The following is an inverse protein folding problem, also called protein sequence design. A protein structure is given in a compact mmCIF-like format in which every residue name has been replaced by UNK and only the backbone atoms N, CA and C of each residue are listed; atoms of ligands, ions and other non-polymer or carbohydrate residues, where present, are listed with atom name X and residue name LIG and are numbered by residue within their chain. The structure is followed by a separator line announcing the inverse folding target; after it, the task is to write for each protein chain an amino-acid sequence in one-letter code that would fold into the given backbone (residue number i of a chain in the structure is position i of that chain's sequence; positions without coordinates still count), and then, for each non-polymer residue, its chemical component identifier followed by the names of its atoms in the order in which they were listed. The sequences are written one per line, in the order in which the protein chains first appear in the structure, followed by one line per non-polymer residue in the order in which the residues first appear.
data_IF_789450360628
#
_entry.id   IF_789450360628
#
_cell.length_a   1.000
_cell.length_b   1.000
_cell.length_c   1.000
_cell.angle_alpha   90.00
_cell.angle_beta   90.00
_cell.angle_gamma   90.00
#
_symmetry.space_group_name_H-M   'P 1'
#
loop_
_entity.id
_entity.type
_entity.pdbx_description
1 polymer ?
#
# COMPACT_ATOMS: atom_id res chain seq x y z
N UNK A 1 63.47 -28.07 -20.20
CA UNK A 1 62.03 -28.17 -20.24
C UNK A 1 61.19 -27.67 -19.11
N UNK A 2 60.52 -26.64 -19.03
CA UNK A 2 60.34 -26.01 -18.13
C UNK A 2 59.64 -24.33 -17.88
N UNK A 3 58.62 -24.49 -18.59
CA UNK A 3 57.50 -23.64 -18.96
C UNK A 3 57.31 -22.54 -17.57
N UNK A 4 57.46 -21.24 -17.68
CA UNK A 4 56.94 -20.00 -16.62
C UNK A 4 55.16 -20.15 -17.22
N UNK A 5 54.89 -20.44 -16.11
CA UNK A 5 53.10 -20.79 -16.13
C UNK A 5 52.61 -19.26 -15.48
N UNK A 6 51.17 -18.51 -15.98
CA UNK A 6 51.44 -16.99 -16.18
C UNK A 6 50.74 -16.86 -14.16
N UNK A 7 52.01 -16.36 -13.33
CA UNK A 7 52.05 -16.12 -12.40
C UNK A 7 50.68 -15.10 -12.01
N UNK A 8 49.26 -15.85 -12.09
CA UNK A 8 48.34 -14.51 -11.09
C UNK A 8 48.14 -15.75 -9.86
N UNK A 9 48.33 -15.02 -9.03
CA UNK A 9 48.14 -15.52 -7.42
C UNK A 9 46.82 -16.37 -7.47
N UNK A 10 46.24 -16.90 -6.92
CA UNK A 10 44.94 -17.80 -6.17
C UNK A 10 43.81 -17.00 -5.45
N UNK A 11 44.59 -15.80 -5.14
CA UNK A 11 43.91 -14.88 -4.07
C UNK A 11 43.45 -13.33 -5.48
N UNK A 12 44.02 -13.08 -6.14
CA UNK A 12 43.86 -12.43 -7.62
C UNK A 12 42.84 -12.73 -8.19
N UNK A 13 42.82 -14.10 -9.10
CA UNK A 13 41.86 -14.86 -9.36
C UNK A 13 40.26 -14.93 -8.68
N UNK A 14 40.35 -14.94 -7.49
CA UNK A 14 39.25 -15.02 -6.49
C UNK A 14 39.00 -13.57 -6.36
N UNK A 15 39.96 -12.63 -5.94
CA UNK A 15 39.36 -11.40 -6.00
C UNK A 15 38.24 -10.73 -7.74
N UNK A 16 39.07 -11.05 -8.76
CA UNK A 16 38.65 -10.93 -9.96
C UNK A 16 37.29 -11.71 -9.88
N UNK A 17 37.31 -12.54 -9.54
CA UNK A 17 35.91 -13.18 -9.74
C UNK A 17 34.74 -12.36 -8.75
N UNK A 18 35.05 -12.52 -7.34
CA UNK A 18 34.19 -11.82 -7.14
C UNK A 18 33.77 -10.59 -7.35
N UNK A 19 34.55 -9.57 -8.07
CA UNK A 19 33.92 -8.37 -8.31
C UNK A 19 33.19 -7.98 -10.16
N UNK A 20 33.51 -9.48 -10.58
CA UNK A 20 32.81 -9.84 -12.01
C UNK A 20 31.49 -10.02 -11.26
N UNK A 21 31.30 -10.97 -10.34
CA UNK A 21 30.02 -11.29 -9.65
C UNK A 21 29.31 -10.08 -8.61
N UNK A 22 29.69 -9.06 -8.51
CA UNK A 22 29.46 -8.01 -8.11
C UNK A 22 29.24 -7.05 -8.97
N UNK A 23 29.16 -6.78 -9.72
CA UNK A 23 29.29 -6.44 -11.30
C UNK A 23 28.16 -6.61 -11.92
N UNK A 24 28.00 -7.94 -11.76
CA UNK A 24 27.45 -8.75 -12.91
C UNK A 24 25.78 -8.41 -11.67
N UNK A 25 25.71 -8.90 -10.47
CA UNK A 25 25.10 -8.45 -9.34
C UNK A 25 23.98 -6.99 -9.31
N UNK A 26 25.17 -5.92 -9.45
CA UNK A 26 24.89 -4.58 -9.77
C UNK A 26 23.97 -4.24 -11.05
N UNK A 27 24.37 -4.77 -11.71
CA UNK A 27 23.70 -4.40 -13.08
C UNK A 27 22.11 -5.04 -13.18
N UNK A 28 22.13 -6.69 -12.56
CA UNK A 28 20.66 -7.04 -12.25
C UNK A 28 20.03 -6.12 -11.60
N UNK A 29 20.36 -5.51 -9.99
CA UNK A 29 19.62 -4.77 -9.39
C UNK A 29 19.14 -3.30 -10.19
N UNK A 30 19.97 -3.02 -11.02
CA UNK A 30 19.69 -1.56 -12.00
C UNK A 30 18.43 -2.02 -12.93
N UNK A 31 18.28 -2.84 -13.39
CA UNK A 31 17.53 -3.83 -14.19
C UNK A 31 16.13 -3.57 -13.68
N UNK A 32 15.86 -4.21 -12.19
CA UNK A 32 15.15 -4.38 -11.43
C UNK A 32 14.30 -2.73 -11.22
N UNK A 33 15.34 -1.88 -10.77
CA UNK A 33 14.53 -1.03 -10.34
C UNK A 33 14.32 -0.01 -11.41
N UNK A 34 14.85 -0.21 -12.76
CA UNK A 34 14.35 0.37 -14.12
C UNK A 34 13.03 -0.20 -14.52
N UNK A 35 12.66 -1.79 -13.68
CA UNK A 35 11.55 -2.14 -14.00
C UNK A 35 10.38 -1.76 -13.27
N UNK A 36 10.83 -1.49 -11.67
CA UNK A 36 9.89 -1.30 -10.94
C UNK A 36 9.53 0.56 -11.62
N UNK A 37 10.95 1.22 -11.52
CA UNK A 37 10.08 2.52 -12.22
C UNK A 37 9.05 2.92 -13.07
N UNK A 38 9.23 2.01 -14.16
CA UNK A 38 8.29 1.72 -15.14
C UNK A 38 6.53 1.47 -14.46
N UNK A 39 6.80 0.49 -14.06
CA UNK A 39 5.90 -0.05 -13.25
C UNK A 39 4.72 1.36 -12.40
N UNK A 40 5.55 1.90 -11.45
CA UNK A 40 5.30 2.91 -10.70
C UNK A 40 4.55 4.30 -11.52
N UNK A 41 5.53 4.57 -12.72
CA UNK A 41 5.00 5.62 -13.24
C UNK A 41 3.48 5.19 -14.63
N UNK A 42 3.33 3.66 -15.33
CA UNK A 42 2.41 3.40 -15.79
C UNK A 42 1.22 3.85 -14.51
N UNK A 43 1.41 3.44 -13.19
CA UNK A 43 0.04 3.15 -11.78
C UNK A 43 -0.06 5.01 -11.67
N UNK A 44 0.91 5.61 -11.67
CA UNK A 44 0.83 7.13 -11.72
C UNK A 44 -0.85 7.36 -12.66
N UNK A 45 -0.10 6.94 -13.69
CA UNK A 45 -1.15 7.71 -14.70
C UNK A 45 -2.07 7.17 -14.87
N UNK A 46 -2.73 6.00 -14.34
CA UNK A 46 -4.10 5.35 -13.92
C UNK A 46 -5.08 6.43 -12.44
N UNK A 47 -4.56 6.76 -12.44
CA UNK A 47 -5.47 7.54 -11.32
C UNK A 47 -6.11 6.74 -9.83
N UNK A 48 -5.13 5.34 -9.56
CA UNK A 48 -5.99 4.38 -9.24
C UNK A 48 -5.24 4.68 -7.73
N UNK A 49 -6.48 4.95 -6.53
CA UNK A 49 -5.54 5.80 -5.39
C UNK A 49 -5.12 4.12 -4.45
N UNK A 50 -3.95 4.39 -3.97
CA UNK A 50 -2.79 3.83 -3.19
C UNK A 50 -3.18 3.33 -1.92
N UNK A 51 -3.54 1.88 -1.07
CA UNK A 51 -3.22 1.62 0.62
C UNK A 51 -2.37 1.13 0.54
N UNK A 52 -1.51 1.14 1.25
CA UNK A 52 -0.04 -0.08 1.89
C UNK A 52 -0.47 -0.19 3.54
N UNK A 53 -0.27 -1.42 3.31
CA UNK A 53 -0.35 -2.32 4.49
C UNK A 53 1.31 -2.20 5.55
N UNK A 54 1.40 -1.55 6.85
CA UNK A 54 2.83 -1.49 7.20
C UNK A 54 3.03 -2.00 8.62
N UNK A 55 3.93 -2.57 9.25
CA UNK A 55 4.07 -2.82 11.02
C UNK A 55 4.75 -3.79 10.85
N UNK A 56 5.11 -4.63 12.18
CA UNK A 56 5.54 -5.58 12.82
C UNK A 56 5.28 -7.12 11.98
N UNK A 57 5.65 -8.21 11.54
CA UNK A 57 5.67 -9.98 11.57
C UNK A 57 4.88 -9.93 12.65
N UNK A 58 3.56 -10.84 12.38
CA UNK A 58 3.16 -11.28 12.99
C UNK A 58 1.74 -10.40 13.76
N UNK A 59 1.99 -9.35 13.21
CA UNK A 59 0.82 -7.91 13.35
C UNK A 59 -0.63 -8.13 12.61
N UNK A 60 -0.34 -9.24 12.00
CA UNK A 60 -1.78 -9.28 11.39
C UNK A 60 -1.88 -8.73 10.01
N UNK A 61 -1.01 -8.02 9.48
CA UNK A 61 -0.77 -7.37 7.89
C UNK A 61 -1.30 -8.38 6.84
N UNK A 62 -0.97 -9.31 6.55
CA UNK A 62 -1.32 -10.49 5.62
C UNK A 62 -3.07 -10.85 6.10
N UNK A 63 -3.21 -11.12 7.01
CA UNK A 63 -4.77 -11.61 7.21
C UNK A 63 -5.32 -10.67 7.11
N UNK A 64 -5.31 -9.10 7.12
CA UNK A 64 -6.24 -7.48 6.99
C UNK A 64 -6.29 -7.25 5.49
N UNK A 65 -4.84 -7.67 4.87
CA UNK A 65 -5.00 -7.50 3.35
C UNK A 65 -5.84 -8.90 2.65
N UNK A 66 -5.60 -9.87 2.85
CA UNK A 66 -6.78 -11.33 3.01
C UNK A 66 -8.45 -10.61 3.08
N UNK A 67 -8.80 -10.26 4.00
CA UNK A 67 -9.78 -10.34 4.70
C UNK A 67 -10.38 -9.11 3.64
N UNK A 68 -9.57 -7.58 3.43
CA UNK A 68 -10.11 -6.39 2.51
C UNK A 68 -10.24 -7.03 1.25
N UNK A 69 -9.40 -7.66 1.05
CA UNK A 69 -9.43 -8.53 -0.74
C UNK A 69 -10.63 -9.34 -0.91
N UNK A 70 -10.44 -10.04 -0.27
CA UNK A 70 -11.48 -10.92 -0.30
C UNK A 70 -13.19 -10.60 -0.60
N UNK A 71 -13.90 -9.81 0.31
CA UNK A 71 -15.10 -9.54 -0.18
C UNK A 71 -15.04 -9.13 -1.04
N UNK A 72 -14.06 -8.47 -2.17
CA UNK A 72 -14.34 -7.07 -3.55
C UNK A 72 -13.29 -8.01 -4.42
N UNK A 73 -13.09 -9.09 -4.98
CA UNK A 73 -12.06 -9.40 -5.69
C UNK A 73 -12.88 -9.04 -7.11
N UNK A 74 -12.38 -8.29 -7.98
CA UNK A 74 -12.27 -8.73 -9.29
C UNK A 74 -11.07 -9.26 -10.01
N UNK A 75 -10.67 -10.09 -10.56
CA UNK A 75 -9.34 -10.58 -10.72
C UNK A 75 -9.19 -9.72 -12.14
N UNK A 76 -7.67 -8.73 -12.03
CA UNK A 76 -6.76 -8.63 -13.17
C UNK A 76 -6.18 -9.63 -12.80
N UNK A 77 -5.51 -10.67 -13.36
CA UNK A 77 -4.36 -11.53 -13.11
C UNK A 77 -2.80 -10.58 -13.79
N UNK A 78 -2.18 -9.57 -12.69
CA UNK A 78 -0.70 -9.46 -13.52
C UNK A 78 0.29 -10.76 -13.00
N UNK A 79 0.66 -11.51 -13.90
CA UNK A 79 1.38 -12.27 -13.18
C UNK A 79 3.15 -11.87 -13.34
N UNK A 80 3.37 -12.54 -12.10
CA UNK A 80 4.98 -12.56 -11.66
C UNK A 80 4.98 -11.97 -10.49
N UNK A 81 5.12 -13.01 -9.31
CA UNK A 81 5.46 -12.69 -7.83
C UNK A 81 6.79 -13.54 -7.59
N UNK A 82 7.87 -12.82 -7.69
CA UNK A 82 9.17 -13.02 -6.90
C UNK A 82 9.66 -12.18 -5.98
N UNK A 83 9.13 -12.39 -4.01
CA UNK A 83 9.58 -11.67 -3.29
C UNK A 83 8.98 -10.38 -3.29
N UNK A 84 8.12 -9.96 -4.26
CA UNK A 84 7.52 -8.25 -4.25
C UNK A 84 6.48 -8.06 -3.51
N UNK A 85 5.94 -7.24 -3.34
CA UNK A 85 4.73 -6.94 -2.87
C UNK A 85 3.81 -7.53 -2.96
N UNK A 86 2.64 -8.03 -2.32
CA UNK A 86 1.12 -8.44 -2.52
C UNK A 86 0.31 -7.55 -3.14
N UNK A 87 0.13 -7.21 -4.31
CA UNK A 87 -1.17 -6.04 -4.68
C UNK A 87 -2.31 -6.84 -5.15
N UNK A 88 -3.56 -6.01 -4.71
CA UNK A 88 -4.81 -7.20 -5.00
C UNK A 88 -5.84 -5.43 -5.31
N UNK A 89 -6.78 -5.19 -6.13
CA UNK A 89 -7.51 -4.99 -6.74
C UNK A 89 -8.50 -5.05 -5.60
N UNK A 90 -9.22 -3.94 -4.70
CA UNK A 90 -10.35 -3.99 -3.97
C UNK A 90 -11.80 -3.11 -4.93
N UNK A 91 -12.43 -3.30 -4.31
CA UNK A 91 -13.54 -2.92 -4.87
C UNK A 91 -14.26 -1.93 -3.37
N UNK A 92 -14.78 -0.64 -3.25
CA UNK A 92 -14.99 -0.11 -2.22
C UNK A 92 -15.99 0.46 -2.26
N UNK A 93 -17.08 0.47 -3.45
CA UNK A 93 -18.19 0.68 -3.71
C UNK A 93 -19.00 0.13 -4.92
N UNK A 94 -20.17 0.80 -5.80
CA UNK A 94 -20.76 -0.29 -6.76
C UNK A 94 -19.46 1.20 -8.25
N UNK A 95 -18.73 0.28 -8.30
CA UNK A 95 -17.73 0.33 -9.67
C UNK A 95 -16.23 1.46 -9.26
N UNK A 96 -15.99 1.88 -7.73
CA UNK A 96 -14.81 2.48 -7.96
C UNK A 96 -14.02 1.64 -6.87
N UNK A 97 -12.92 1.39 -7.41
CA UNK A 97 -11.83 0.87 -6.81
C UNK A 97 -9.88 1.20 -6.33
N UNK A 98 -9.70 0.14 -5.36
CA UNK A 98 -8.36 1.36 -4.71
C UNK A 98 -7.41 -0.08 -4.98
N UNK A 99 -6.11 -0.12 -4.64
CA UNK A 99 -5.01 -1.08 -4.64
C UNK A 99 -4.84 -1.04 -3.60
N UNK A 100 -4.83 -2.22 -2.47
CA UNK A 100 -3.80 -2.89 -1.81
C UNK A 100 -3.09 -3.39 -1.76
N UNK A 101 -1.58 -3.32 -1.07
CA UNK A 101 -0.44 -3.90 -1.47
C UNK A 101 -0.19 -4.06 0.18
N UNK A 102 0.08 -5.58 0.81
CA UNK A 102 0.82 -5.64 1.47
C UNK A 102 2.39 -5.67 1.30
N UNK A 103 2.71 -5.19 2.61
CA UNK A 103 4.41 -4.82 2.48
C UNK A 103 5.25 -5.77 3.37
N UNK A 104 6.10 -6.10 2.97
CA UNK A 104 7.22 -7.24 4.39
C UNK A 104 7.12 -6.76 5.58
N UNK A 105 6.79 -7.41 6.52
CA UNK A 105 6.62 -6.85 7.79
C UNK A 105 8.15 -6.73 8.47
N UNK A 106 8.33 -5.64 9.39
CA UNK A 106 9.20 -5.65 10.53
C UNK A 106 9.76 -7.04 11.26
N UNK A 107 10.72 -7.43 11.63
CA UNK A 107 10.97 -8.77 11.97
C UNK A 107 11.39 -7.88 13.44
N UNK A 108 11.21 -8.36 14.76
CA UNK A 108 11.20 -8.03 16.16
C UNK A 108 13.20 -7.68 16.47
N UNK A 109 13.40 -6.70 17.07
CA UNK A 109 15.07 -6.93 17.18
C UNK A 109 15.87 -6.93 15.94
N UNK A 110 15.61 -5.98 15.14
CA UNK A 110 16.78 -5.67 13.95
C UNK A 110 18.13 -5.43 14.27
N UNK A 111 19.02 -6.19 14.11
CA UNK A 111 20.19 -5.76 14.05
C UNK A 111 20.33 -4.95 13.37
N UNK A 112 21.01 -3.71 13.32
CA UNK A 112 21.48 -2.43 12.37
C UNK A 112 21.78 -2.85 11.12
N UNK A 113 22.14 -4.20 10.90
CA UNK A 113 22.62 -4.23 8.73
C UNK A 113 20.93 -4.86 8.46
N UNK A 114 20.43 -4.74 8.91
CA UNK A 114 18.86 -5.53 8.53
C UNK A 114 18.08 -4.11 8.23
N UNK A 115 18.13 -3.39 9.42
CA UNK A 115 17.23 -2.21 8.76
C UNK A 115 17.33 -1.24 7.63
N UNK A 116 18.45 -1.40 7.00
CA UNK A 116 18.70 -1.39 5.26
C UNK A 116 17.54 -1.58 4.66
N UNK A 117 17.98 -2.84 4.74
CA UNK A 117 16.66 -4.10 3.70
C UNK A 117 14.97 -3.84 4.36
N UNK A 118 15.12 -3.48 5.25
CA UNK A 118 13.53 -2.77 5.60
C UNK A 118 12.99 -1.66 5.21
N UNK A 119 14.09 -0.60 5.09
CA UNK A 119 13.93 0.87 4.32
C UNK A 119 13.26 0.46 2.81
N UNK A 120 14.19 -0.40 2.44
CA UNK A 120 14.08 -0.61 1.19
C UNK A 120 12.62 -0.80 0.49
N UNK A 121 11.92 -1.84 2.14
CA UNK A 121 11.03 -2.40 1.67
C UNK A 121 9.65 -1.41 1.84
N UNK A 122 9.81 -0.67 2.90
CA UNK A 122 9.09 0.91 3.19
C UNK A 122 8.96 1.86 2.15
N UNK A 123 10.17 1.97 1.64
CA UNK A 123 10.30 3.24 0.16
C UNK A 123 9.38 2.73 -0.58
N UNK A 124 9.06 1.83 -0.99
CA UNK A 124 8.55 0.98 -1.87
C UNK A 124 6.69 1.56 -1.56
N UNK A 125 6.71 1.74 -0.52
CA UNK A 125 4.84 2.39 0.28
C UNK A 125 5.11 4.18 -0.17
N UNK A 126 6.25 4.27 -0.39
CA UNK A 126 6.09 5.92 -0.86
C UNK A 126 5.49 6.27 -1.54
N UNK A 127 4.94 5.67 -2.61
CA UNK A 127 4.11 5.86 -3.11
C UNK A 127 2.67 5.76 -3.86
N UNK A 128 2.20 5.32 -1.97
CA UNK A 128 1.00 5.29 -1.35
C UNK A 128 0.14 6.34 -1.11
N UNK A 129 -1.05 6.34 -1.27
CA UNK A 129 -2.01 7.62 -0.87
C UNK A 129 -2.08 7.32 0.24
N UNK A 130 -2.27 6.00 0.96
CA UNK A 130 -2.27 5.86 2.53
C UNK A 130 -1.66 4.93 2.98
N UNK A 131 -1.05 5.41 3.97
CA UNK A 131 -0.63 4.19 5.00
C UNK A 131 -1.35 3.54 5.84
N UNK A 132 -1.73 2.17 5.97
CA UNK A 132 -2.42 1.47 7.27
C UNK A 132 -1.31 0.69 7.98
N UNK A 133 -1.46 1.06 9.15
CA UNK A 133 -0.50 0.97 9.94
C UNK A 133 -1.05 0.03 10.92
N UNK A 134 -0.33 -1.68 10.88
CA UNK A 134 -1.11 -2.82 11.76
C UNK A 134 -0.31 -2.98 12.86
N UNK A 135 -1.01 -2.99 14.09
CA UNK A 135 0.16 -2.80 15.53
C UNK A 135 -0.53 -4.39 15.96
N UNK A 136 0.13 -4.85 16.32
CA UNK A 136 -0.26 -6.16 17.68
C UNK A 136 -0.67 -5.63 18.79
N UNK A 137 -1.54 -5.19 19.09
CA UNK A 137 -2.27 -4.81 20.67
C UNK A 137 -2.25 -5.74 21.56
N UNK A 138 -1.53 -6.95 21.46
CA UNK A 138 -1.76 -7.60 22.84
C UNK A 138 -0.02 -7.97 22.65
N UNK A 139 0.89 -7.40 22.08
CA UNK A 139 2.17 -7.29 22.24
C UNK A 139 2.55 -6.61 23.58
N UNK A 140 3.35 -6.69 24.46
CA UNK A 140 3.64 -5.79 25.47
C UNK A 140 4.23 -5.11 25.08
N UNK A 141 5.63 -5.00 24.02
CA UNK A 141 6.13 -4.12 23.00
C UNK A 141 5.29 -3.36 22.01
N UNK A 142 4.14 -3.06 21.93
CA UNK A 142 3.30 -2.93 20.82
C UNK A 142 3.66 -1.21 20.76
N UNK A 143 3.89 -0.61 21.95
CA UNK A 143 4.31 0.90 21.91
C UNK A 143 5.35 1.33 21.17
N UNK A 144 6.56 0.47 21.61
CA UNK A 144 8.19 0.47 21.01
C UNK A 144 7.70 -0.15 19.60
N UNK A 145 7.08 -0.57 19.25
CA UNK A 145 7.16 -0.96 17.77
C UNK A 145 6.11 -0.34 17.01
N UNK A 146 5.18 0.18 17.37
CA UNK A 146 4.39 1.78 16.93
C UNK A 146 4.99 2.75 16.60
N UNK A 147 6.33 3.14 18.08
CA UNK A 147 7.28 4.28 17.80
C UNK A 147 8.15 4.32 16.66
N UNK A 148 8.65 2.65 16.37
CA UNK A 148 9.98 2.54 16.05
C UNK A 148 9.40 2.51 14.03
N UNK A 149 8.31 2.28 13.51
CA UNK A 149 8.20 2.48 12.61
C UNK A 149 7.57 3.33 12.23
N UNK A 150 6.96 4.44 13.11
CA UNK A 150 6.38 5.71 12.70
C UNK A 150 7.94 6.84 12.40
N UNK A 151 8.79 6.30 13.62
CA UNK A 151 10.31 6.91 13.69
C UNK A 151 11.45 6.60 11.67
N UNK A 152 10.82 5.23 11.10
CA UNK A 152 11.42 4.92 10.01
C UNK A 152 10.19 5.47 8.84
N UNK A 153 9.06 5.41 9.45
CA UNK A 153 8.64 6.18 8.17
C UNK A 153 9.10 7.76 7.83
N UNK A 154 9.59 8.63 9.05
CA UNK A 154 9.72 9.86 9.22
C UNK A 154 11.23 9.70 8.69
N UNK A 155 12.20 8.71 8.90
CA UNK A 155 13.59 8.55 8.36
C UNK A 155 13.23 8.53 6.74
N UNK A 156 12.32 7.96 6.28
CA UNK A 156 12.40 8.24 4.55
C UNK A 156 11.57 9.17 4.13
N UNK A 157 11.21 10.13 4.61
CA UNK A 157 10.04 11.67 4.43
C UNK A 157 8.95 10.97 3.89
N UNK A 158 8.66 9.82 4.39
CA UNK A 158 7.50 9.22 4.11
C UNK A 158 6.11 10.12 5.25
N UNK A 159 6.27 10.56 6.42
CA UNK A 159 5.21 11.43 6.93
C UNK A 159 4.02 12.26 6.40
N UNK A 160 4.30 12.89 4.88
CA UNK A 160 3.32 13.64 4.28
C UNK A 160 2.11 12.91 3.88
N UNK A 161 2.42 10.72 3.60
CA UNK A 161 1.47 10.41 3.23
C UNK A 161 0.34 10.04 4.41
N UNK A 162 -1.03 9.76 4.27
CA UNK A 162 -1.62 9.87 5.54
C UNK A 162 -1.25 8.43 5.82
N UNK A 163 -2.02 8.59 7.48
CA UNK A 163 -1.90 7.25 7.68
C UNK A 163 -3.09 7.29 9.31
N UNK A 164 -3.40 5.64 8.86
CA UNK A 164 -4.10 5.20 10.01
C UNK A 164 -3.66 3.93 10.44
N UNK A 165 -4.22 3.59 12.13
CA UNK A 165 -3.49 2.72 12.95
C UNK A 165 -4.72 1.17 12.84
N UNK A 166 -4.40 0.11 12.16
CA UNK A 166 -5.29 -0.37 12.62
C UNK A 166 -4.31 -1.46 14.41
N UNK A 167 -4.84 -1.68 15.28
CA UNK A 167 -4.81 -1.90 16.39
C UNK A 167 -5.45 -3.19 16.32
N UNK A 168 -4.47 -4.31 16.07
CA UNK A 168 -5.22 -5.83 16.05
C UNK A 168 -5.12 -6.84 17.06
N UNK A 169 -5.65 -7.49 16.84
CA UNK A 169 -5.76 -8.98 18.10
C UNK A 169 -6.21 -8.12 19.43
N UNK A 170 -7.67 -7.76 19.47
CA UNK A 170 -8.40 -7.24 20.37
C UNK A 170 -8.70 -8.11 21.35
N UNK A 171 -8.80 -9.29 20.98
CA UNK A 171 -9.22 -10.55 21.16
C UNK A 171 -7.85 -11.38 22.49
N UNK A 172 -6.78 -10.77 22.26
CA UNK A 172 -5.95 -11.34 22.75
C UNK A 172 -4.78 -10.34 24.06
N UNK A 173 -5.67 -9.43 23.98
CA UNK A 173 -5.75 -7.98 25.11
C UNK A 173 -6.67 -7.79 26.13
N UNK A 174 -6.27 -8.09 27.07
CA UNK A 174 -6.95 -7.83 28.12
C UNK A 174 -6.59 -6.50 29.01
N UNK A 175 -5.66 -5.78 28.28
CA UNK A 175 -5.67 -4.37 28.52
C UNK A 175 -6.29 -3.30 28.25
N UNK A 176 -5.80 -1.81 28.50
CA UNK A 176 -6.71 -0.70 28.17
C UNK A 176 -6.89 -0.99 26.63
N UNK A 177 -7.39 -0.20 26.14
CA UNK A 177 -7.78 0.03 24.64
C UNK A 177 -7.00 1.05 24.24
N UNK A 178 -5.43 0.87 23.32
CA UNK A 178 -4.52 1.50 22.55
C UNK A 178 -4.91 2.70 22.24
N UNK A 179 -4.14 4.12 22.38
CA UNK A 179 -4.47 4.91 21.78
C UNK A 179 -3.25 5.35 20.87
N UNK A 180 -4.24 6.40 19.90
CA UNK A 180 -2.73 7.24 18.97
C UNK A 180 -3.93 8.18 18.25
N UNK A 181 -2.98 9.32 18.45
CA UNK A 181 -3.11 10.97 17.77
C UNK A 181 -3.73 10.54 16.60
N UNK A 182 -3.45 9.67 14.99
CA UNK A 182 -3.73 9.49 14.09
C UNK A 182 -5.33 8.40 14.06
N UNK A 183 -6.43 8.59 13.37
CA UNK A 183 -7.20 7.60 12.74
C UNK A 183 -7.05 6.57 13.24
N UNK A 184 -7.66 5.98 14.52
CA UNK A 184 -7.86 4.52 14.40
C UNK A 184 -8.26 3.92 14.66
N UNK A 185 -8.52 2.25 14.81
CA UNK A 185 -9.40 1.44 15.13
C UNK A 185 -8.45 0.26 16.07
N UNK A 186 -9.78 -0.51 16.80
CA UNK A 186 -9.18 -1.44 17.93
C UNK A 186 -10.00 -2.31 17.83
N UNK A 187 -9.50 -3.68 16.78
CA UNK A 187 -10.15 -4.27 16.37
C UNK A 187 -9.20 -6.07 16.31
N UNK A 188 -10.13 -7.20 15.95
CA UNK A 188 -9.68 -8.63 15.70
C UNK A 188 -9.63 -8.86 14.71
N UNK A 189 -9.11 -9.25 13.75
CA UNK A 189 -9.53 -9.91 12.42
C UNK A 189 -10.14 -11.05 12.58
N UNK A 190 -9.96 -11.94 13.76
CA UNK A 190 -11.41 -12.76 14.30
C UNK A 190 -13.00 -12.44 14.28
N UNK A 191 -13.39 -11.60 14.40
CA UNK A 191 -14.40 -10.29 14.57
C UNK A 191 -14.75 -10.14 13.39
N UNK A 192 -16.05 -10.44 13.16
CA UNK A 192 -17.31 -9.85 11.56
C UNK A 192 -17.29 -8.90 11.59
N UNK A 193 -18.10 -8.25 12.96
CA UNK A 193 -18.26 -7.10 13.06
C UNK A 193 -16.89 -5.80 13.59
N UNK A 194 -15.96 -6.22 13.15
CA UNK A 194 -14.52 -5.43 13.19
C UNK A 194 -14.04 -5.32 11.80
N UNK A 195 -14.34 -5.48 10.90
CA UNK A 195 -14.14 -6.18 9.38
C UNK A 195 -14.70 -4.60 8.86
N UNK A 196 -16.16 -4.24 9.24
CA UNK A 196 -16.46 -3.58 8.74
C UNK A 196 -16.24 -2.26 9.59
N UNK A 197 -15.48 -1.92 10.52
CA UNK A 197 -14.83 -0.91 11.10
C UNK A 197 -13.26 -0.61 10.27
N UNK A 198 -13.07 -1.54 10.42
CA UNK A 198 -11.60 -1.29 9.53
C UNK A 198 -11.75 -0.82 7.89
N UNK A 199 -12.89 -1.33 7.22
CA UNK A 199 -13.66 -0.67 5.80
C UNK A 199 -14.22 0.86 6.16
N UNK A 200 -14.70 1.28 6.98
CA UNK A 200 -15.50 2.58 7.26
C UNK A 200 -13.88 3.63 7.74
N UNK A 201 -13.02 2.72 8.37
CA UNK A 201 -11.46 3.92 8.37
C UNK A 201 -11.16 4.11 7.30
N UNK A 202 -10.58 2.65 6.36
CA UNK A 202 -10.34 2.99 5.34
C UNK A 202 -11.02 3.91 4.25
N UNK A 203 -12.53 4.01 3.86
CA UNK A 203 -13.42 5.00 3.13
C UNK A 203 -13.13 6.10 4.13
N UNK A 204 -12.96 6.48 5.24
CA UNK A 204 -12.60 7.96 5.79
C UNK A 204 -11.90 8.01 5.81
N UNK A 205 -10.38 7.67 5.26
CA UNK A 205 -9.51 8.23 5.05
C UNK A 205 -8.96 8.82 3.32
N UNK A 206 -9.83 7.60 2.57
CA UNK A 206 -9.83 8.19 1.70
C UNK A 206 -10.42 9.37 1.03
N UNK A 207 -11.47 9.48 1.39
CA UNK A 207 -12.71 10.65 1.57
C UNK A 207 -11.79 12.42 1.55
N UNK A 208 -10.97 12.14 2.95
CA UNK A 208 -10.35 13.25 3.27
C UNK A 208 -9.15 13.53 2.54
N UNK A 209 -8.82 12.42 1.29
CA UNK A 209 -7.99 12.86 0.73
C UNK A 209 -8.90 13.20 -1.28
N UNK A 210 -9.50 13.00 -0.88
CA UNK A 210 -10.95 13.37 -2.01
C UNK A 210 -11.51 15.08 -2.24
N UNK A 211 -12.33 15.56 -3.07
CA UNK A 211 -13.10 16.35 -3.16
C UNK A 211 -14.49 16.13 -3.13
N UNK A 212 -15.44 16.72 -2.45
CA UNK A 212 -16.70 16.40 -2.94
C UNK A 212 -17.32 17.03 -4.11
N UNK A 213 -17.72 16.49 -4.92
CA UNK A 213 -18.84 17.12 -5.46
C UNK A 213 -20.45 16.54 -5.86
N UNK A 214 -20.89 17.48 -6.68
CA UNK A 214 -22.51 16.75 -7.09
C UNK A 214 -22.74 17.05 -8.38
N UNK A 215 -23.30 16.30 -9.13
CA UNK A 215 -23.33 16.71 -10.12
C UNK A 215 -25.03 15.74 -10.82
N UNK A 216 -25.66 16.94 -11.81
CA UNK A 216 -26.34 16.11 -12.22
C UNK A 216 -26.30 15.47 -13.45
N UNK A 217 -26.66 14.18 -14.09
CA UNK A 217 -26.32 13.20 -15.35
C UNK A 217 -27.70 12.90 -16.23
N UNK A 218 -27.56 13.28 -17.13
CA UNK A 218 -28.76 12.89 -17.97
C UNK A 218 -28.73 11.22 -18.21
N UNK A 219 -29.76 10.58 -18.10
CA UNK A 219 -30.16 9.44 -17.97
C UNK A 219 -29.86 8.64 -19.27
N UNK A 220 -29.81 9.18 -20.61
CA UNK A 220 -28.98 8.93 -21.97
C UNK A 220 -27.44 8.79 -21.76
N UNK A 221 -26.94 9.53 -21.21
CA UNK A 221 -25.41 9.31 -20.97
C UNK A 221 -25.07 8.65 -20.05
N UNK A 222 -24.90 7.31 -20.49
CA UNK A 222 -24.73 5.75 -20.13
C UNK A 222 -22.66 6.76 -19.77
N UNK A 223 -22.02 6.90 -20.81
CA UNK A 223 -20.90 6.72 -20.99
C UNK A 223 -20.29 7.78 -19.55
N UNK A 224 -21.27 8.95 -19.09
CA UNK A 224 -20.74 9.59 -17.95
C UNK A 224 -21.08 9.04 -16.62
N UNK A 225 -21.77 8.34 -16.45
CA UNK A 225 -22.62 7.59 -15.30
C UNK A 225 -21.21 6.57 -15.23
N UNK A 226 -20.95 5.86 -16.18
CA UNK A 226 -20.24 4.37 -15.80
C UNK A 226 -18.35 5.33 -15.91
N UNK A 227 -18.09 6.78 -16.46
CA UNK A 227 -17.23 7.06 -15.80
C UNK A 227 -16.87 7.73 -14.31
N UNK A 228 -17.94 7.81 -13.84
CA UNK A 228 -18.77 8.63 -12.22
C UNK A 228 -18.17 7.19 -11.30
N UNK A 229 -19.05 6.28 -12.07
CA UNK A 229 -18.89 4.75 -11.07
C UNK A 229 -17.38 4.32 -10.83
N UNK A 230 -16.67 4.80 -11.80
CA UNK A 230 -15.42 3.90 -11.76
C UNK A 230 -14.25 4.57 -11.32
N UNK A 231 -14.42 6.20 -11.43
CA UNK A 231 -13.25 6.94 -10.77
C UNK A 231 -13.51 7.76 -9.84
N UNK A 232 -15.00 7.98 -9.11
CA UNK A 232 -15.17 8.42 -8.39
C UNK A 232 -15.67 7.57 -6.84
N UNK A 233 -15.86 8.43 -5.80
CA UNK A 233 -16.15 7.34 -4.89
C UNK A 233 -17.74 7.99 -5.00
N UNK A 234 -18.84 7.54 -5.33
CA UNK A 234 -20.11 8.05 -5.30
C UNK A 234 -20.50 7.09 -3.82
N UNK A 235 -21.60 8.47 -3.27
CA UNK A 235 -22.40 8.07 -2.09
C UNK A 235 -23.63 8.10 -2.41
N UNK A 236 -24.23 8.90 -3.30
CA UNK A 236 -25.46 8.82 -3.83
C UNK A 236 -25.65 8.47 -5.26
N UNK A 237 -27.14 8.01 -5.54
CA UNK A 237 -27.06 8.19 -7.40
C UNK A 237 -28.42 8.00 -7.14
N UNK A 238 -29.33 8.68 -7.49
CA UNK A 238 -30.92 8.79 -7.10
C UNK A 238 -31.56 9.22 -8.79
N UNK A 239 -32.53 8.85 -8.90
CA UNK A 239 -32.95 8.84 -10.52
C UNK A 239 -34.31 9.75 -10.47
N UNK A 240 -34.31 11.18 -10.89
CA UNK A 240 -35.39 12.11 -10.95
C UNK A 240 -36.01 11.91 -12.36
N UNK A 241 -37.70 11.64 -12.18
CA UNK A 241 -38.28 11.07 -13.04
C UNK A 241 -38.88 12.30 -13.68
N UNK A 242 -39.17 13.92 -13.11
CA UNK A 242 -39.33 14.58 -13.46
C UNK A 242 -38.39 14.81 -14.95
N UNK A 243 -36.75 15.45 -14.66
CA UNK A 243 -35.79 15.51 -15.26
C UNK A 243 -35.36 14.89 -16.28
N UNK A 244 -35.81 13.29 -16.25
CA UNK A 244 -34.94 12.11 -16.76
C UNK A 244 -33.34 12.27 -16.55
N UNK A 245 -33.20 12.30 -14.82
CA UNK A 245 -31.69 12.31 -14.54
C UNK A 245 -31.08 11.73 -13.31
N UNK A 246 -29.84 11.73 -13.08
CA UNK A 246 -29.58 10.74 -12.25
C UNK A 246 -28.96 12.29 -11.26
N UNK A 247 -29.11 12.28 -10.36
CA UNK A 247 -28.41 13.56 -9.21
C UNK A 247 -27.32 12.79 -8.57
N UNK A 248 -26.28 12.73 -8.75
CA UNK A 248 -25.09 12.15 -8.48
C UNK A 248 -24.25 13.11 -7.06
N UNK A 249 -23.83 12.38 -5.95
CA UNK A 249 -23.03 13.21 -5.02
C UNK A 249 -21.98 11.80 -4.42
N UNK A 250 -20.91 12.68 -4.40
CA UNK A 250 -19.64 11.68 -3.66
C UNK A 250 -18.54 12.86 -3.90
N UNK A 251 -17.64 11.64 -4.51
CA UNK A 251 -16.05 12.58 -3.74
C UNK A 251 -15.49 11.70 -5.21
N UNK A 252 -14.55 12.97 -5.57
CA UNK A 252 -13.35 13.11 -6.61
C UNK A 252 -12.12 13.32 -6.23
N UNK A 253 -10.88 12.69 -6.73
CA UNK A 253 -9.79 13.01 -6.75
C UNK A 253 -9.84 14.41 -7.30
N UNK A 254 -8.78 15.53 -6.36
CA UNK A 254 -8.51 16.60 -6.56
C UNK A 254 -7.79 16.53 -7.87
N UNK A 255 -8.44 17.63 -8.94
CA UNK A 255 -7.56 17.85 -9.86
C UNK A 255 -6.12 18.08 -9.80
N UNK A 256 -5.00 17.24 -10.25
CA UNK A 256 -3.98 17.73 -9.59
C UNK A 256 -3.60 19.25 -11.28
N UNK A 257 -4.01 20.19 -10.27
CA UNK A 257 -3.13 21.40 -10.88
C UNK A 257 -1.95 21.68 -11.82
N UNK A 258 -2.06 20.96 -12.55
CA UNK A 258 -0.47 21.26 -13.13
C UNK A 258 -1.12 20.53 -15.06
N UNK A 259 -1.28 21.62 -15.53
CA UNK A 259 -0.47 22.22 -16.76
C UNK A 259 -0.77 21.57 -17.58
N UNK A 260 -1.85 21.47 -18.67
CA UNK A 260 -1.93 21.14 -19.51
C UNK A 260 -2.48 22.53 -20.63
N UNK A 261 -1.39 22.82 -21.17
CA UNK A 261 -1.42 24.09 -22.11
C UNK A 261 -0.86 23.45 -23.33
#
# INVERSE_FOLDING_TARGET
IGTRGPGETKLETDRRHIRRRMNEIKHQLQTVVEHRERYRSKRRQNHVFQVALVGYTNAGKSTWFNILADESTYEKDILFATLDPKTRQIQVNDGYHLIISDTVGFIQKLPTTLIAAFKSTLEEARDADLLLHVVDASNEEYRTQYDTVNRIIGDLDMDKIPQAVIFNKKDLNDGPTPASQLPNVYVSARDEADEEKVRQLLIDQVEKQMEPYEETVPADDADRLYFLKRHTLIHKLEFNEENESYEVEGYRRKAEENGEK
#
